data_IF_288278108942
#
_entry.id   IF_288278108942
#
_cell.length_a   1.000
_cell.length_b   1.000
_cell.length_c   1.000
_cell.angle_alpha   90.00
_cell.angle_beta   90.00
_cell.angle_gamma   90.00
#
_symmetry.space_group_name_H-M   'P 1'
#
loop_
_entity.id
_entity.type
_entity.pdbx_description
1 polymer ?
#
# COMPACT_ATOMS: atom_id res chain seq x y z
N UNK A 1 20.27 23.37 -65.87
CA UNK A 1 19.35 23.04 -65.44
C UNK A 1 18.83 22.48 -63.95
N UNK A 2 19.28 22.52 -62.93
CA UNK A 2 19.29 21.69 -61.84
C UNK A 2 17.95 22.25 -61.10
N UNK A 3 17.37 21.47 -60.70
CA UNK A 3 16.23 21.11 -59.79
C UNK A 3 16.38 20.87 -58.46
N UNK A 4 17.55 21.55 -57.62
CA UNK A 4 17.35 21.22 -55.94
C UNK A 4 15.51 20.83 -55.49
N UNK A 5 15.57 19.39 -55.17
CA UNK A 5 14.50 18.86 -54.40
C UNK A 5 14.96 19.01 -52.91
N UNK A 6 14.90 20.04 -51.82
CA UNK A 6 14.75 20.34 -50.66
C UNK A 6 14.12 19.38 -49.73
N UNK A 7 14.15 18.27 -49.31
CA UNK A 7 13.16 17.38 -48.72
C UNK A 7 13.37 18.26 -47.40
N UNK A 8 12.61 18.75 -46.65
CA UNK A 8 12.42 18.92 -45.15
C UNK A 8 12.13 18.30 -44.20
N UNK A 9 13.64 17.39 -43.43
CA UNK A 9 12.99 16.56 -42.48
C UNK A 9 13.01 16.92 -41.22
N UNK A 10 11.35 17.11 -40.74
CA UNK A 10 10.96 17.27 -39.46
C UNK A 10 11.36 16.20 -38.96
N UNK A 11 12.32 16.63 -38.22
CA UNK A 11 12.91 15.86 -36.94
C UNK A 11 11.77 15.67 -35.79
N UNK A 12 10.99 14.52 -35.74
CA UNK A 12 10.36 14.21 -35.13
C UNK A 12 11.05 14.46 -33.15
N UNK A 13 10.66 15.44 -32.61
CA UNK A 13 11.23 15.23 -31.02
C UNK A 13 10.26 14.36 -30.61
N UNK A 14 11.00 12.55 -30.62
CA UNK A 14 10.30 11.80 -29.71
C UNK A 14 10.86 11.89 -28.15
N UNK A 15 10.18 13.28 -27.45
CA UNK A 15 10.40 13.12 -25.65
C UNK A 15 9.95 11.68 -25.29
N UNK A 16 11.23 11.36 -24.78
CA UNK A 16 10.94 10.23 -23.77
C UNK A 16 9.70 10.56 -22.78
N UNK A 17 8.71 10.10 -22.37
CA UNK A 17 8.18 10.62 -21.76
C UNK A 17 8.90 10.99 -20.36
N UNK A 18 8.92 11.41 -19.25
CA UNK A 18 9.80 10.77 -18.08
C UNK A 18 8.91 10.50 -17.33
N UNK A 19 9.55 9.92 -17.10
CA UNK A 19 8.57 8.37 -15.98
C UNK A 19 8.89 9.03 -14.82
N UNK A 20 7.75 9.83 -14.69
CA UNK A 20 7.29 10.23 -12.79
C UNK A 20 6.59 8.87 -12.55
N UNK A 21 7.71 7.93 -12.12
CA UNK A 21 7.06 7.02 -11.07
C UNK A 21 6.12 7.78 -10.21
N UNK A 22 4.69 7.42 -9.82
CA UNK A 22 3.95 8.02 -8.58
C UNK A 22 5.09 7.24 -7.94
N UNK A 23 5.15 8.10 -6.96
CA UNK A 23 6.16 7.72 -5.45
C UNK A 23 5.92 6.30 -5.24
N UNK A 24 7.06 5.91 -6.01
CA UNK A 24 6.91 3.99 -5.83
C UNK A 24 6.78 3.60 -4.13
N UNK A 25 7.58 4.28 -3.65
CA UNK A 25 8.14 4.82 -2.12
C UNK A 25 6.33 4.44 -1.32
N UNK A 26 5.62 3.49 -0.76
CA UNK A 26 5.25 4.04 0.23
C UNK A 26 5.56 4.63 1.61
N UNK A 27 4.90 6.05 2.13
CA UNK A 27 5.02 6.61 3.07
C UNK A 27 4.24 6.95 3.86
N UNK A 28 4.83 7.03 5.49
CA UNK A 28 3.72 7.67 6.07
C UNK A 28 2.96 9.02 5.31
N UNK A 29 3.35 9.76 4.81
CA UNK A 29 3.28 11.36 4.49
C UNK A 29 2.30 11.14 3.55
N UNK A 30 2.44 10.41 2.34
CA UNK A 30 1.23 9.84 0.99
C UNK A 30 0.65 9.02 1.74
N UNK A 31 -0.02 8.17 2.82
CA UNK A 31 -1.03 7.83 3.31
C UNK A 31 -2.21 8.53 3.70
N UNK A 32 -3.35 8.45 2.73
CA UNK A 32 -4.06 9.23 3.42
C UNK A 32 -4.93 9.06 4.56
N UNK A 33 -4.74 9.65 5.46
CA UNK A 33 -5.51 9.07 7.00
C UNK A 33 -6.76 9.27 7.16
N UNK A 34 -7.58 9.63 6.51
CA UNK A 34 -8.58 10.40 6.90
C UNK A 34 -9.27 10.23 8.09
N UNK A 35 -9.60 9.78 8.86
CA UNK A 35 -10.41 9.50 10.49
C UNK A 35 -8.97 8.72 10.97
N UNK A 36 -8.06 8.12 10.74
CA UNK A 36 -6.71 7.34 10.93
C UNK A 36 -5.62 7.93 11.48
N UNK A 37 -6.00 9.37 11.84
CA UNK A 37 -4.43 10.12 12.27
C UNK A 37 -3.98 10.07 13.82
N UNK A 38 -4.57 8.89 14.61
CA UNK A 38 -4.03 8.66 15.84
C UNK A 38 -2.96 7.31 15.36
N UNK A 39 -3.44 6.38 14.58
CA UNK A 39 -2.74 5.32 13.85
C UNK A 39 -1.40 5.95 13.55
N UNK A 40 -1.76 6.68 12.41
CA UNK A 40 -0.36 7.66 11.93
C UNK A 40 0.86 8.05 12.85
N UNK A 41 0.14 8.45 13.44
CA UNK A 41 0.85 8.95 14.60
C UNK A 41 2.04 7.80 15.55
N UNK A 42 0.80 6.96 16.00
CA UNK A 42 1.64 5.50 16.84
C UNK A 42 2.30 4.73 16.53
N UNK A 43 2.26 5.12 14.95
CA UNK A 43 3.26 4.17 13.70
C UNK A 43 4.38 5.11 13.53
N UNK A 44 4.62 6.32 13.45
CA UNK A 44 5.77 7.51 13.62
C UNK A 44 6.43 7.19 15.00
N UNK A 45 5.82 6.60 16.27
CA UNK A 45 6.17 6.69 17.36
C UNK A 45 6.84 5.38 17.27
N UNK A 46 6.23 4.20 16.94
CA UNK A 46 6.88 3.29 16.74
C UNK A 46 7.67 2.59 16.13
N UNK A 47 7.80 3.60 14.92
CA UNK A 47 9.39 3.51 14.09
C UNK A 47 10.24 4.69 14.64
N UNK A 48 10.29 5.17 15.55
CA UNK A 48 11.49 6.22 16.04
C UNK A 48 11.96 5.13 17.09
N UNK A 49 12.04 4.25 17.71
CA UNK A 49 12.89 3.13 18.56
C UNK A 49 12.19 3.14 20.14
N UNK A 50 10.78 3.29 20.20
CA UNK A 50 9.89 2.73 21.83
C UNK A 50 10.15 1.43 21.25
N UNK A 51 11.21 0.83 21.85
CA UNK A 51 11.24 -0.62 21.57
C UNK A 51 10.43 -1.73 22.36
N UNK A 52 9.89 -2.71 22.06
CA UNK A 52 8.42 -3.41 23.23
C UNK A 52 7.09 -3.25 22.86
N UNK A 53 7.04 -2.55 21.73
CA UNK A 53 5.48 -2.36 20.98
C UNK A 53 5.19 -3.31 20.07
N UNK A 54 3.95 -3.99 20.98
CA UNK A 54 3.20 -4.81 19.46
C UNK A 54 1.92 -3.83 19.21
N UNK A 55 1.83 -3.55 18.14
CA UNK A 55 0.51 -2.94 17.52
C UNK A 55 -0.36 -3.83 16.32
N UNK A 56 -1.36 -4.31 16.67
CA UNK A 56 -2.41 -5.08 15.69
C UNK A 56 -3.03 -4.29 14.92
N UNK A 57 -2.46 -4.14 13.10
CA UNK A 57 -3.56 -3.26 12.38
C UNK A 57 -4.90 -4.06 12.08
N UNK A 58 -5.98 -4.05 11.77
CA UNK A 58 -6.47 -4.45 11.05
C UNK A 58 -7.79 -3.60 10.47
N UNK A 59 -8.21 -4.24 9.24
CA UNK A 59 -9.08 -3.90 8.30
C UNK A 59 -9.41 -4.11 6.93
N UNK A 60 -10.85 -3.81 6.37
CA UNK A 60 -11.10 -4.52 5.37
C UNK A 60 -10.00 -4.65 4.42
N UNK A 61 -10.09 -5.25 3.29
CA UNK A 61 -9.19 -5.62 2.02
C UNK A 61 -9.32 -3.91 1.42
N UNK A 62 -7.90 -3.42 1.11
CA UNK A 62 -7.31 -2.06 0.60
C UNK A 62 -7.62 -1.02 1.08
N UNK A 63 -7.70 -1.22 2.49
CA UNK A 63 -7.39 -0.18 3.55
C UNK A 63 -6.04 0.44 3.73
N UNK A 64 -4.79 0.14 2.94
CA UNK A 64 -3.66 0.30 2.89
C UNK A 64 -3.29 0.13 4.03
N UNK A 65 -3.49 -1.20 4.36
CA UNK A 65 -2.46 -1.83 5.55
C UNK A 65 -0.93 -2.40 5.04
N UNK A 66 -0.87 -2.83 3.89
CA UNK A 66 0.55 -3.27 3.42
C UNK A 66 1.10 -1.88 2.76
N UNK A 67 0.56 -0.45 2.57
CA UNK A 67 1.13 0.72 2.60
C UNK A 67 1.50 0.92 3.68
N UNK A 68 1.09 0.88 5.17
CA UNK A 68 1.20 1.34 6.36
C UNK A 68 2.64 0.23 7.28
N UNK A 69 2.56 -1.02 6.46
CA UNK A 69 3.85 -1.88 6.74
C UNK A 69 4.68 -1.44 6.09
N UNK A 70 5.02 -1.27 4.79
CA UNK A 70 5.97 -1.01 4.28
C UNK A 70 6.42 0.46 4.56
N UNK A 71 6.01 1.80 4.47
CA UNK A 71 5.61 2.91 5.06
C UNK A 71 6.45 2.76 6.15
N UNK A 72 6.01 1.75 7.29
CA UNK A 72 6.78 1.69 8.76
C UNK A 72 8.32 1.04 8.31
N UNK A 73 8.26 0.33 7.50
CA UNK A 73 9.53 -0.97 7.49
C UNK A 73 10.58 0.49 6.74
N UNK A 74 9.97 1.25 5.87
CA UNK A 74 11.25 2.49 5.35
C UNK A 74 11.48 3.52 5.98
N UNK A 75 10.65 3.80 7.01
CA UNK A 75 11.29 4.91 7.93
C UNK A 75 12.19 4.20 9.18
N UNK A 76 11.74 2.51 9.48
CA UNK A 76 12.72 2.53 10.80
C UNK A 76 14.63 1.99 9.95
N UNK A 77 15.29 3.19 10.99
CA UNK A 77 16.61 3.11 10.96
C UNK A 77 17.23 1.44 11.50
N UNK A 78 16.65 1.13 12.47
CA UNK A 78 17.34 -0.11 13.56
C UNK A 78 17.03 -1.66 12.31
N UNK A 79 17.51 -2.77 13.20
CA UNK A 79 17.45 -4.19 12.34
C UNK A 79 16.02 -4.32 12.08
N UNK A 80 15.51 -5.18 10.78
CA UNK A 80 14.31 -5.17 10.45
C UNK A 80 14.29 -5.83 10.15
N UNK A 81 13.15 -6.80 9.72
CA UNK A 81 12.08 -7.45 8.71
C UNK A 81 10.76 -7.21 8.24
N UNK A 82 10.75 -7.77 7.12
CA UNK A 82 9.14 -7.52 7.00
C UNK A 82 8.52 -8.80 5.82
N UNK A 83 7.59 -9.44 6.91
CA UNK A 83 7.25 -10.92 6.23
C UNK A 83 5.39 -10.61 5.93
N UNK A 84 5.43 -11.73 4.84
CA UNK A 84 4.21 -11.41 4.29
C UNK A 84 3.70 -12.90 3.81
N UNK A 85 2.75 -13.03 3.05
CA UNK A 85 2.57 -14.33 2.75
C UNK A 85 2.97 -15.02 1.58
N UNK A 86 4.01 -14.09 0.99
CA UNK A 86 5.13 -14.87 -0.44
C UNK A 86 6.49 -15.36 0.02
N UNK A 87 6.98 -14.53 1.02
CA UNK A 87 8.23 -14.38 2.04
C UNK A 87 8.41 -14.93 3.49
N UNK A 88 7.35 -15.88 3.38
CA UNK A 88 7.17 -16.32 5.42
C UNK A 88 8.27 -17.52 5.30
N UNK A 89 8.57 -18.27 4.70
CA UNK A 89 9.80 -19.02 4.58
C UNK A 89 10.79 -18.52 5.56
N UNK A 90 11.22 -17.04 5.39
CA UNK A 90 12.61 -16.68 5.42
C UNK A 90 12.47 -16.68 7.08
N UNK A 91 10.78 -16.48 7.44
CA UNK A 91 10.98 -16.40 9.09
C UNK A 91 11.71 -17.50 9.92
N UNK A 92 12.00 -18.66 8.96
CA UNK A 92 12.90 -19.92 9.86
C UNK A 92 13.91 -19.50 9.90
N UNK A 93 14.67 -19.04 9.06
CA UNK A 93 16.12 -18.71 8.68
C UNK A 93 16.55 -17.12 9.47
N UNK A 94 15.34 -16.56 10.26
CA UNK A 94 16.18 -15.34 10.50
C UNK A 94 16.72 -16.04 12.22
N UNK A 95 17.95 -14.72 12.51
CA UNK A 95 18.27 -14.98 13.97
C UNK A 95 17.56 -13.78 14.27
N UNK A 96 16.73 -13.85 15.93
CA UNK A 96 15.54 -13.25 15.98
C UNK A 96 16.69 -12.43 17.08
N UNK A 97 17.90 -12.79 17.16
CA UNK A 97 18.63 -11.59 18.26
C UNK A 97 19.24 -10.63 17.44
N UNK A 98 19.49 -10.98 16.13
CA UNK A 98 19.74 -10.14 15.35
C UNK A 98 18.71 -8.99 14.61
N UNK A 99 17.84 -9.08 15.10
CA UNK A 99 16.65 -7.95 14.68
C UNK A 99 16.04 -7.60 15.75
N UNK A 100 15.30 -6.53 15.48
CA UNK A 100 14.58 -5.47 16.64
C UNK A 100 13.54 -5.43 16.27
N UNK A 101 13.02 -4.82 15.52
CA UNK A 101 11.60 -5.02 14.50
C UNK A 101 11.11 -5.81 13.76
N UNK A 102 10.20 -6.42 13.70
CA UNK A 102 9.23 -7.65 12.83
C UNK A 102 7.90 -7.16 12.30
N UNK A 103 7.92 -6.65 11.01
CA UNK A 103 6.46 -6.34 10.48
C UNK A 103 5.56 -7.67 9.99
N UNK A 104 4.83 -8.47 10.18
CA UNK A 104 3.66 -9.14 9.83
C UNK A 104 2.98 -8.45 8.85
N UNK A 105 3.09 -8.21 7.45
CA UNK A 105 1.82 -8.60 6.74
C UNK A 105 0.65 -9.16 6.18
N UNK A 106 -0.14 -9.32 6.24
CA UNK A 106 -1.39 -10.62 6.21
C UNK A 106 -1.92 -11.41 6.84
N UNK A 107 -1.20 -11.39 7.74
CA UNK A 107 -1.09 -12.12 8.73
C UNK A 107 -1.46 -13.11 9.38
N UNK A 108 -3.61 -13.13 9.00
CA UNK A 108 -4.30 -14.16 8.47
C UNK A 108 -4.50 -14.91 7.92
N UNK A 109 -3.51 -14.63 6.33
CA UNK A 109 -3.63 -15.97 5.28
C UNK A 109 -2.39 -16.35 5.76
N UNK A 110 -1.30 -16.26 6.45
CA UNK A 110 -0.46 -16.93 6.94
C UNK A 110 -0.75 -17.50 8.24
N UNK A 111 -1.48 -17.32 8.27
CA UNK A 111 -2.08 -18.32 9.80
C UNK A 111 -2.65 -19.37 9.63
N UNK A 112 -3.64 -18.92 8.21
CA UNK A 112 -4.74 -20.10 7.58
C UNK A 112 -3.66 -20.98 6.91
N UNK A 113 -2.71 -20.60 6.34
CA UNK A 113 -1.86 -21.51 5.28
C UNK A 113 -1.06 -22.64 6.16
N UNK A 114 -1.08 -23.57 6.38
CA UNK A 114 -0.63 -24.75 6.17
C UNK A 114 -0.52 -24.52 8.14
N UNK A 115 0.49 -25.44 9.03
CA UNK A 115 1.10 -25.44 10.18
C UNK A 115 1.26 -24.35 10.69
N UNK A 116 1.27 -22.96 10.75
CA UNK A 116 2.17 -21.87 10.40
C UNK A 116 2.14 -21.28 12.04
N UNK A 117 0.96 -21.92 12.87
CA UNK A 117 0.35 -20.66 13.85
C UNK A 117 1.93 -20.99 15.44
N UNK A 118 2.88 -22.35 15.33
CA UNK A 118 3.64 -22.61 16.07
C UNK A 118 4.71 -21.85 15.77
N UNK A 119 5.01 -21.75 14.26
CA UNK A 119 5.64 -20.78 13.94
C UNK A 119 6.09 -19.44 14.49
N UNK A 120 4.79 -18.89 14.10
CA UNK A 120 3.95 -17.38 14.41
C UNK A 120 3.46 -17.20 15.98
N UNK A 121 3.65 -18.20 16.63
CA UNK A 121 3.54 -18.26 18.08
C UNK A 121 5.09 -17.89 18.72
N UNK A 122 5.82 -18.83 18.48
CA UNK A 122 7.09 -18.83 18.94
C UNK A 122 7.65 -17.36 18.68
N UNK A 123 7.95 -16.89 17.21
CA UNK A 123 8.51 -15.73 16.86
C UNK A 123 8.14 -14.22 17.62
N UNK A 124 6.56 -14.58 17.82
CA UNK A 124 5.75 -13.39 18.86
C UNK A 124 6.04 -13.67 20.08
N UNK A 125 6.66 -14.56 20.63
CA UNK A 125 6.35 -14.73 22.20
C UNK A 125 7.93 -14.54 22.20
N UNK A 126 8.92 -14.91 21.59
CA UNK A 126 10.25 -14.25 21.46
C UNK A 126 10.61 -12.86 21.53
N UNK A 127 9.52 -12.03 20.84
CA UNK A 127 9.89 -10.47 20.23
C UNK A 127 9.36 -10.13 21.57
N UNK A 128 7.95 -10.27 22.35
CA UNK A 128 7.27 -9.73 23.21
C UNK A 128 8.39 -10.41 24.56
N UNK A 129 8.91 -11.21 25.05
CA UNK A 129 10.15 -11.36 25.89
C UNK A 129 11.34 -10.68 25.51
N UNK A 130 11.60 -10.77 24.58
CA UNK A 130 13.18 -9.99 24.23
C UNK A 130 12.31 -8.07 24.78
N UNK A 131 11.82 -7.97 24.46
CA UNK A 131 11.06 -6.17 24.29
C UNK A 131 11.47 -5.45 23.34
N UNK A 132 11.51 -6.41 22.07
CA UNK A 132 11.46 -6.22 20.39
C UNK A 132 10.06 -5.65 20.38
N UNK A 133 10.53 -4.99 19.02
CA UNK A 133 8.64 -4.09 18.46
C UNK A 133 8.32 -4.98 17.43
N UNK A 134 7.36 -4.99 17.25
CA UNK A 134 6.35 -5.93 16.17
C UNK A 134 5.10 -5.46 16.16
N UNK A 135 4.86 -5.31 14.72
CA UNK A 135 3.60 -4.52 13.94
C UNK A 135 3.12 -5.90 13.12
N UNK A 136 1.90 -5.74 13.22
CA UNK A 136 1.28 -7.01 12.20
C UNK A 136 -0.03 -6.41 11.99
N UNK A 137 -0.59 -6.69 10.12
CA UNK A 137 -1.62 -6.38 9.88
C UNK A 137 -2.31 -7.54 9.69
N UNK A 138 -3.82 -7.24 9.76
CA UNK A 138 -4.75 -8.14 9.62
C UNK A 138 -5.81 -8.05 8.72
N UNK A 139 -6.73 -8.18 7.31
CA UNK A 139 -8.08 -8.33 7.55
C UNK A 139 -9.20 -8.45 8.48
N UNK A 140 -8.69 -9.43 9.19
CA UNK A 140 -9.64 -10.10 10.42
C UNK A 140 -9.14 -9.48 11.89
N UNK A 141 -10.12 -8.50 12.89
CA UNK A 141 -9.72 -8.50 14.19
C UNK A 141 -9.01 -10.14 14.60
N UNK A 142 -8.80 -9.84 16.10
CA UNK A 142 -8.21 -10.96 17.03
C UNK A 142 -9.09 -11.41 17.71
N UNK A 143 -10.24 -11.13 17.40
CA UNK A 143 -11.45 -11.89 17.84
C UNK A 143 -12.36 -12.50 16.77
N UNK A 144 -12.06 -12.37 15.30
CA UNK A 144 -12.38 -12.93 14.34
C UNK A 144 -11.37 -14.47 13.92
N UNK A 145 -10.18 -14.34 14.19
CA UNK A 145 -9.13 -15.42 14.22
C UNK A 145 -9.49 -16.37 14.79
N UNK A 146 -9.01 -17.49 14.35
CA UNK A 146 -9.94 -18.64 14.57
C UNK A 146 -7.64 -19.41 15.23
N UNK A 147 -7.59 -19.43 16.36
CA UNK A 147 -6.44 -20.11 17.06
C UNK A 147 -6.78 -21.56 17.95
N UNK A 148 -5.65 -22.05 17.64
CA UNK A 148 -5.53 -23.36 18.45
C UNK A 148 -4.57 -22.87 19.77
N UNK A 149 -3.70 -21.80 19.67
CA UNK A 149 -3.48 -21.84 21.06
C UNK A 149 -3.96 -20.17 21.40
N UNK A 150 -4.39 -20.77 22.40
CA UNK A 150 -4.75 -19.23 23.36
C UNK A 150 -4.14 -18.51 23.77
N UNK A 151 -2.87 -18.59 24.14
CA UNK A 151 -1.90 -18.06 24.48
C UNK A 151 -1.50 -17.14 23.01
N UNK A 152 -1.40 -17.55 21.96
CA UNK A 152 -1.14 -16.36 21.33
C UNK A 152 -2.39 -15.34 21.20
N UNK A 153 -3.88 -15.45 20.84
CA UNK A 153 -4.96 -15.07 20.92
C UNK A 153 -4.38 -13.68 22.31
N UNK A 154 -4.20 -14.12 23.59
CA UNK A 154 -4.01 -13.68 24.31
C UNK A 154 -3.28 -12.41 24.21
N UNK A 155 -2.10 -13.12 23.99
CA UNK A 155 -0.71 -11.98 23.53
C UNK A 155 -0.99 -10.93 22.55
N UNK A 156 -1.75 -11.07 21.09
CA UNK A 156 -2.20 -10.01 20.32
C UNK A 156 -3.24 -9.33 20.83
N UNK A 157 -4.07 -9.68 22.17
CA UNK A 157 -5.07 -8.49 22.40
C UNK A 157 -4.51 -7.88 23.32
N UNK A 158 -3.61 -8.18 23.93
CA UNK A 158 -3.06 -7.48 25.21
C UNK A 158 -2.01 -6.06 24.55
N UNK A 159 -2.16 -6.18 23.79
CA UNK A 159 -1.63 -5.05 23.17
C UNK A 159 -2.04 -3.83 22.19
N UNK A 160 -1.57 -2.98 21.72
CA UNK A 160 -2.20 -1.39 20.86
C UNK A 160 -2.70 -2.34 19.55
N UNK A 161 -4.07 -2.25 19.93
CA UNK A 161 -5.03 -2.39 18.44
C UNK A 161 -5.66 -1.38 18.04
N UNK A 162 -5.54 -1.44 16.34
CA UNK A 162 -5.98 -0.31 15.69
C UNK A 162 -7.09 -1.10 14.56
N UNK A 163 -8.11 -0.40 14.08
CA UNK A 163 -9.24 -0.71 13.29
C UNK A 163 -9.20 0.46 12.56
N UNK A 164 -8.51 -0.13 11.03
CA UNK A 164 -8.40 0.90 9.88
C UNK A 164 -9.62 1.17 9.41
N UNK A 165 -10.18 2.14 9.51
CA UNK A 165 -11.39 2.81 8.75
C UNK A 165 -11.65 3.20 7.49
N UNK A 166 -11.73 2.79 6.70
CA UNK A 166 -12.05 3.40 5.43
C UNK A 166 -12.58 4.30 4.83
N UNK A 167 -11.59 4.84 3.54
CA UNK A 167 -11.92 6.48 3.63
C UNK A 167 -13.44 6.30 2.87
N UNK A 168 -13.84 7.34 3.28
CA UNK A 168 -15.16 7.80 2.23
C UNK A 168 -15.38 8.03 0.62
N UNK A 169 -16.28 7.79 0.27
CA UNK A 169 -16.46 8.34 -1.10
C UNK A 169 -16.27 9.42 -1.56
N UNK A 170 -16.65 10.47 -0.72
CA UNK A 170 -16.14 11.74 -1.03
C UNK A 170 -14.83 12.19 -1.23
N UNK A 171 -13.98 11.93 -0.14
CA UNK A 171 -12.68 11.79 0.17
C UNK A 171 -11.90 10.81 -0.78
N UNK A 172 -12.04 10.05 -1.13
CA UNK A 172 -11.59 9.28 -2.41
C UNK A 172 -11.53 9.91 -3.65
N UNK A 173 -12.63 10.62 -3.59
CA UNK A 173 -12.55 11.78 -4.80
C UNK A 173 -11.63 12.63 -4.54
N UNK A 174 -11.43 13.07 -3.87
CA UNK A 174 -10.43 14.28 -2.90
C UNK A 174 -8.99 13.73 -3.55
N UNK A 175 -8.98 12.52 -2.95
CA UNK A 175 -7.38 11.96 -3.27
C UNK A 175 -7.57 11.93 -4.92
N UNK A 176 -7.86 11.29 -5.72
CA UNK A 176 -8.11 11.11 -7.22
C UNK A 176 -7.14 12.74 -7.70
N UNK A 177 -8.45 13.66 -7.40
CA UNK A 177 -7.58 15.18 -7.51
C UNK A 177 -6.53 15.70 -7.23
N UNK A 178 -5.89 15.17 -5.62
CA UNK A 178 -4.69 15.61 -5.19
C UNK A 178 -3.96 14.73 -6.18
N UNK A 179 -3.87 13.13 -6.08
CA UNK A 179 -3.15 12.88 -7.08
C UNK A 179 -2.59 12.73 -8.28
N UNK A 180 -3.88 13.74 -9.07
CA UNK A 180 -3.52 13.56 -10.75
C UNK A 180 -2.58 15.25 -10.75
N UNK A 181 -2.87 15.96 -9.29
CA UNK A 181 -2.53 17.69 -9.71
C UNK A 181 -0.80 17.33 -8.83
N UNK A 182 -0.69 16.51 -8.17
CA UNK A 182 1.02 16.00 -7.95
C UNK A 182 2.03 15.59 -9.03
N UNK A 183 0.94 14.85 -9.76
CA UNK A 183 1.62 14.27 -11.35
C UNK A 183 1.62 15.15 -12.40
N UNK A 184 1.18 16.17 -12.12
CA UNK A 184 1.08 17.61 -13.10
C UNK A 184 -0.40 17.61 -13.95
N UNK A 185 -1.11 16.98 -13.84
CA UNK A 185 -2.44 16.79 -14.88
C UNK A 185 -4.10 17.15 -13.54
N UNK A 186 -4.75 17.83 -14.63
CA UNK A 186 -6.22 18.31 -13.93
C UNK A 186 -6.89 17.05 -14.41
N UNK A 187 -7.72 16.05 -13.42
CA UNK A 187 -9.02 15.40 -13.70
C UNK A 187 -10.45 16.16 -13.14
N UNK A 188 -10.83 15.88 -14.55
CA UNK A 188 -12.26 16.26 -14.55
C UNK A 188 -13.76 16.29 -13.29
N UNK A 189 -13.97 16.92 -13.07
CA UNK A 189 -15.13 16.62 -11.60
C UNK A 189 -15.98 15.37 -12.51
N UNK A 190 -16.74 15.51 -13.02
CA UNK A 190 -17.25 14.40 -14.40
C UNK A 190 -16.72 12.91 -14.58
N UNK A 191 -15.43 12.86 -14.29
CA UNK A 191 -14.46 11.93 -14.98
C UNK A 191 -14.23 11.30 -13.78
N UNK A 192 -14.12 11.62 -12.88
CA UNK A 192 -13.99 11.41 -11.03
C UNK A 192 -15.28 10.48 -10.97
N UNK A 193 -16.67 11.50 -11.07
CA UNK A 193 -17.61 11.02 -10.99
C UNK A 193 -17.91 9.61 -11.57
N UNK A 194 -17.76 9.66 -12.66
CA UNK A 194 -17.61 8.55 -13.50
C UNK A 194 -17.27 7.47 -13.24
N UNK A 195 -15.95 7.44 -12.79
CA UNK A 195 -15.01 6.43 -12.49
C UNK A 195 -15.55 5.73 -10.68
N UNK A 196 -16.11 6.40 -10.24
CA UNK A 196 -16.47 5.88 -9.02
C UNK A 196 -17.68 5.37 -8.83
N UNK A 197 -18.72 5.36 -9.92
CA UNK A 197 -20.11 5.15 -9.92
C UNK A 197 -20.02 3.40 -11.04
N UNK A 198 -18.86 3.62 -11.88
CA UNK A 198 -19.08 2.48 -12.83
C UNK A 198 -17.79 1.47 -12.50
N UNK A 199 -17.02 2.11 -11.29
CA UNK A 199 -15.20 1.01 -11.01
C UNK A 199 -15.49 0.51 -9.71
N UNK A 200 -14.86 -0.75 -9.38
CA UNK A 200 -14.27 -0.57 -8.09
C UNK A 200 -14.41 0.31 -7.23
N UNK A 201 -14.74 1.00 -6.15
CA UNK A 201 -14.24 1.66 -5.22
C UNK A 201 -13.47 1.99 -4.05
N UNK A 202 -12.35 0.68 -4.56
CA UNK A 202 -11.43 0.29 -3.74
C UNK A 202 -9.86 1.45 -3.85
N UNK A 203 -9.00 2.19 -2.92
CA UNK A 203 -8.15 2.85 -3.37
C UNK A 203 -7.22 2.37 -4.47
N UNK A 204 -6.82 1.20 -3.73
CA UNK A 204 -5.68 0.31 -4.57
C UNK A 204 -6.13 0.56 -6.07
N UNK A 205 -7.36 0.25 -6.61
CA UNK A 205 -7.52 0.02 -7.89
C UNK A 205 -7.83 1.32 -8.25
N UNK A 206 -8.21 2.46 -8.20
CA UNK A 206 -8.40 3.59 -8.02
C UNK A 206 -6.99 4.07 -8.78
N UNK A 207 -6.41 4.05 -7.80
CA UNK A 207 -4.64 4.17 -8.15
C UNK A 207 -4.01 3.98 -9.03
N UNK A 208 -4.36 2.63 -9.70
CA UNK A 208 -3.69 1.78 -10.59
C UNK A 208 -4.57 2.38 -11.79
N UNK A 209 -6.11 2.36 -11.81
CA UNK A 209 -6.64 3.08 -13.11
C UNK A 209 -5.74 4.47 -13.58
N UNK A 210 -5.42 5.40 -12.41
CA UNK A 210 -5.17 6.78 -12.61
C UNK A 210 -4.16 6.60 -13.25
N UNK A 211 -2.80 5.62 -12.66
CA UNK A 211 -1.42 5.09 -13.46
C UNK A 211 -1.51 4.95 -14.80
N UNK A 212 -2.58 4.26 -15.06
CA UNK A 212 -3.04 3.84 -16.64
C UNK A 212 -3.43 4.78 -17.27
N UNK A 213 -4.14 5.72 -16.65
CA UNK A 213 -4.51 6.92 -17.36
C UNK A 213 -3.46 8.10 -17.94
N UNK A 214 -2.31 8.61 -16.59
CA UNK A 214 -1.41 8.96 -16.80
C UNK A 214 -0.45 8.98 -18.08
N UNK A 215 -0.53 6.98 -18.03
CA UNK A 215 0.67 6.94 -19.04
C UNK A 215 0.07 6.25 -20.88
N UNK A 216 -1.09 6.33 -21.04
CA UNK A 216 -1.99 6.40 -21.65
C UNK A 216 -2.01 7.50 -22.58
N UNK A 217 -2.46 8.61 -21.65
CA UNK A 217 -2.38 9.95 -22.18
C UNK A 217 -1.58 10.81 -22.38
N UNK A 218 -0.01 10.45 -22.04
CA UNK A 218 1.04 11.32 -22.06
C UNK A 218 1.42 10.10 -23.61
N UNK A 219 1.34 9.01 -23.66
CA UNK A 219 1.63 8.27 -24.64
C UNK A 219 0.54 8.79 -26.58
N UNK A 220 -0.33 8.75 -26.11
CA UNK A 220 -1.69 9.15 -27.06
C UNK A 220 -1.44 10.67 -27.14
N UNK A 221 -0.68 11.55 -26.13
CA UNK A 221 -0.93 12.97 -26.24
C UNK A 221 -2.62 13.54 -26.18
N UNK A 222 -3.41 12.72 -25.61
CA UNK A 222 -4.92 12.92 -25.66
C UNK A 222 -4.95 13.39 -24.15
N UNK A 223 -6.56 14.44 -24.04
CA UNK A 223 -7.16 14.90 -22.56
C UNK A 223 -7.67 13.26 -22.28
N UNK A 224 -7.47 13.50 -20.95
CA UNK A 224 -8.19 12.17 -19.78
C UNK A 224 -10.01 12.88 -20.05
N UNK A 225 -11.17 12.59 -20.99
CA UNK A 225 -11.90 12.51 -20.91
C UNK A 225 -12.65 11.05 -20.46
N UNK A 226 -14.48 11.09 -20.61
CA UNK A 226 -14.76 9.83 -20.06
C UNK A 226 -15.12 8.33 -20.96
N UNK A 227 -14.78 8.81 -22.67
CA UNK A 227 -14.71 8.34 -23.67
C UNK A 227 -13.02 7.16 -23.85
N UNK A 228 -12.78 8.24 -23.09
CA UNK A 228 -10.51 7.55 -23.06
C UNK A 228 -10.74 6.55 -21.57
N UNK A 229 -11.47 7.41 -20.79
CA UNK A 229 -11.42 6.44 -19.61
C UNK A 229 -11.63 4.48 -19.72
N UNK A 230 -12.91 5.25 -20.67
CA UNK A 230 -13.46 3.61 -20.91
C UNK A 230 -12.58 2.39 -21.83
N UNK A 231 -12.22 3.35 -23.20
CA UNK A 231 -11.13 2.91 -23.59
C UNK A 231 -9.95 2.35 -23.16
N UNK A 232 -9.57 2.79 -22.23
CA UNK A 232 -7.91 2.30 -21.24
C UNK A 232 -8.36 1.23 -20.04
N UNK A 233 -9.29 1.36 -19.73
CA UNK A 233 -9.59 0.77 -18.86
C UNK A 233 -10.52 -1.14 -19.21
N UNK A 234 -11.07 -0.85 -20.49
CA UNK A 234 -11.67 -1.92 -21.26
C UNK A 234 -10.40 -3.20 -21.85
N UNK A 235 -9.12 -2.37 -21.73
CA UNK A 235 -7.65 -3.26 -22.06
C UNK A 235 -7.45 -3.81 -20.99
N UNK A 236 -7.54 -4.19 -18.98
CA UNK A 236 -7.31 -4.33 -18.39
C UNK A 236 -8.10 -5.40 -18.39
N UNK A 237 -9.13 -5.76 -18.63
CA UNK A 237 -10.62 -6.82 -18.77
C UNK A 237 -10.15 -7.75 -19.86
N UNK A 238 -9.33 -7.60 -20.84
CA UNK A 238 -8.98 -8.23 -21.53
C UNK A 238 -7.17 -8.72 -21.92
#
# INVERSE_FOLDING_TARGET
>A
MYTQNNMDKTAEHNQIPINFSFCNEKTLDNYIAGDNKHLINALKTFAKGNHGQLIYLFGKKSTGKSHLCEAVFNIIEDTKTLINQDNFSILTDIDIQNINYLIIDDFEIILEKGNNEDTLFYYINEFILSKKSLLISSTKSTTQLTFTKKDLKSRLTSNLIFNIREISDNRKVEVLKNITEDIGWRIEENVCQYIMNHYQRDLFFLCNVLKSLDKSSLALKKRVTIPFVKSVIERFHN
#
